data_IF_487123021305
#
_entry.id   IF_487123021305
#
_cell.length_a   1.000
_cell.length_b   1.000
_cell.length_c   1.000
_cell.angle_alpha   90.00
_cell.angle_beta   90.00
_cell.angle_gamma   90.00
#
_symmetry.space_group_name_H-M   'P 1'
#
loop_
_entity.id
_entity.type
_entity.pdbx_description
1 polymer ?
#
# COMPACT_ATOMS: atom_id res chain seq x y z
N UNK A 1 -14.99 5.90 -5.32
CA UNK A 1 -13.66 6.00 -4.96
C UNK A 1 -12.88 7.52 -5.31
N UNK A 2 -12.57 7.62 -4.24
CA UNK A 2 -11.84 8.97 -4.82
C UNK A 2 -10.48 8.73 -4.79
N UNK A 3 -9.26 7.89 -4.56
CA UNK A 3 -8.56 7.77 -5.12
C UNK A 3 -7.77 6.47 -5.04
N UNK A 4 -7.31 6.26 -6.26
CA UNK A 4 -6.25 5.09 -6.52
C UNK A 4 -4.88 5.16 -6.55
N UNK A 5 -3.96 4.24 -5.73
CA UNK A 5 -2.94 3.78 -6.14
C UNK A 5 -2.16 2.67 -6.34
N UNK A 6 -1.33 2.65 -7.12
CA UNK A 6 -0.76 1.41 -7.85
C UNK A 6 0.59 1.15 -6.91
N UNK A 7 1.09 0.61 -6.12
CA UNK A 7 2.39 0.33 -5.68
C UNK A 7 3.29 -0.93 -6.29
N UNK A 8 4.10 -0.06 -7.25
CA UNK A 8 5.06 -1.67 -8.33
C UNK A 8 6.52 -2.19 -7.15
N UNK A 9 6.36 -3.31 -7.91
CA UNK A 9 7.44 -3.94 -7.13
C UNK A 9 8.44 -4.01 -7.78
N UNK A 10 9.67 -3.57 -7.21
CA UNK A 10 11.23 -3.28 -8.02
C UNK A 10 11.73 -5.14 -7.78
N UNK A 11 12.51 -5.19 -8.74
CA UNK A 11 12.88 -6.75 -8.96
C UNK A 11 13.65 -7.22 -7.76
N UNK A 12 14.50 -6.08 -6.99
CA UNK A 12 14.67 -7.04 -5.83
C UNK A 12 13.98 -6.77 -4.61
N UNK A 13 12.99 -7.09 -4.36
CA UNK A 13 12.48 -6.16 -3.47
C UNK A 13 11.75 -7.95 -2.80
N UNK A 14 11.45 -8.10 -1.59
CA UNK A 14 11.00 -9.36 -0.91
C UNK A 14 9.71 -9.33 -1.20
N UNK A 15 8.38 -9.39 -2.03
CA UNK A 15 7.70 -9.48 -2.78
C UNK A 15 6.35 -9.73 -0.81
N UNK A 16 6.61 -11.58 -1.13
CA UNK A 16 5.73 -11.87 0.20
C UNK A 16 6.06 -11.41 1.41
N UNK A 17 6.83 -10.57 2.12
CA UNK A 17 7.15 -9.72 3.22
C UNK A 17 6.58 -8.82 3.37
N UNK A 18 6.29 -8.12 1.46
CA UNK A 18 5.69 -6.62 1.79
C UNK A 18 3.77 -6.97 1.95
N UNK A 19 3.73 -7.98 0.86
CA UNK A 19 2.34 -8.35 1.18
C UNK A 19 2.02 -9.08 2.60
N UNK A 20 2.50 -9.38 3.23
CA UNK A 20 2.34 -9.96 4.41
C UNK A 20 2.30 -8.86 5.52
N UNK A 21 3.34 -7.50 5.56
CA UNK A 21 3.43 -6.78 6.38
C UNK A 21 2.02 -5.86 5.98
N UNK A 22 1.62 -5.47 4.77
CA UNK A 22 0.53 -4.75 4.42
C UNK A 22 -1.02 -5.47 4.52
N UNK A 23 -0.85 -6.81 4.69
CA UNK A 23 -1.81 -7.39 5.05
C UNK A 23 -2.49 -7.02 6.97
N UNK A 24 -1.11 -7.47 7.58
CA UNK A 24 -1.04 -6.78 9.10
C UNK A 24 -1.71 -5.50 9.12
N UNK A 25 -1.87 -4.08 7.90
CA UNK A 25 -2.55 -3.17 8.72
C UNK A 25 -4.23 -3.01 8.66
N UNK A 26 -4.53 -2.47 9.55
CA UNK A 26 -6.00 -2.38 9.77
C UNK A 26 -6.55 -1.75 8.78
N UNK A 27 -6.86 -2.65 7.80
CA UNK A 27 -7.74 -1.51 6.34
C UNK A 27 -9.18 -0.97 7.07
N UNK A 28 -9.47 -0.11 7.05
CA UNK A 28 -10.67 1.35 7.30
C UNK A 28 -11.66 0.94 6.18
N UNK A 29 -11.53 2.33 5.61
CA UNK A 29 -12.30 2.81 4.46
C UNK A 29 -11.15 2.35 2.96
N UNK A 30 -10.10 1.42 3.17
CA UNK A 30 -9.54 1.38 1.87
C UNK A 30 -9.44 -0.35 1.58
N UNK A 31 -9.15 -0.87 0.57
CA UNK A 31 -9.71 -1.67 -0.46
C UNK A 31 -7.56 -2.10 -1.07
N UNK A 32 -7.47 -3.00 -0.72
CA UNK A 32 -6.02 -3.61 -1.40
C UNK A 32 -5.96 -4.99 -1.86
N UNK A 33 -6.18 -4.45 -3.25
CA UNK A 33 -5.40 -6.11 -4.27
C UNK A 33 -3.76 -6.28 -4.40
N UNK A 34 -3.46 -7.36 -4.69
CA UNK A 34 -2.03 -7.88 -4.26
C UNK A 34 -2.71 -9.18 -6.10
N UNK A 35 -1.74 -7.30 -6.58
CA UNK A 35 -1.22 -8.29 -7.78
C UNK A 35 0.15 -8.92 -8.43
N UNK A 36 -0.02 -9.09 -9.66
CA UNK A 36 1.54 -9.58 -9.63
C UNK A 36 2.84 -8.81 -9.75
N UNK A 37 2.46 -7.77 -10.29
CA UNK A 37 3.52 -6.77 -10.59
C UNK A 37 3.41 -5.30 -9.61
N UNK A 38 2.42 -5.83 -8.73
CA UNK A 38 2.48 -4.72 -7.41
C UNK A 38 0.98 -4.89 -7.09
N UNK A 39 0.64 -4.00 -5.89
CA UNK A 39 -0.10 -3.77 -5.02
C UNK A 39 -0.88 -2.79 -5.93
N UNK A 40 -2.23 -2.50 -5.62
CA UNK A 40 -3.37 -1.65 -6.06
C UNK A 40 -3.91 -1.13 -4.76
N UNK A 41 -3.98 -0.09 -4.15
CA UNK A 41 -4.61 0.32 -3.07
C UNK A 41 -5.54 1.60 -3.68
N UNK A 42 -6.74 1.36 -3.06
CA UNK A 42 -8.67 1.78 -4.00
C UNK A 42 -8.74 2.61 -2.70
N UNK A 43 -8.45 3.37 -2.25
CA UNK A 43 -9.44 4.36 -1.14
C UNK A 43 -10.85 4.99 -1.39
N UNK A 44 -11.73 4.45 -0.58
CA UNK A 44 -13.45 5.31 -1.02
C UNK A 44 -13.49 6.81 -0.79
N UNK A 45 -12.43 7.01 0.07
CA UNK A 45 -13.09 8.72 0.51
C UNK A 45 -11.87 9.51 1.29
N UNK A 46 -11.52 10.93 0.62
CA UNK A 46 -10.00 11.33 0.42
C UNK A 46 -9.82 12.43 1.86
N UNK A 47 -11.02 12.33 2.67
CA UNK A 47 -10.78 12.59 3.86
C UNK A 47 -10.66 12.07 4.84
N UNK A 48 -10.09 10.86 4.60
CA UNK A 48 -9.16 9.48 5.51
C UNK A 48 -7.97 9.78 4.89
N UNK A 49 -7.60 10.34 3.88
CA UNK A 49 -6.07 9.96 3.65
C UNK A 49 -5.10 10.25 4.32
N UNK A 50 -4.95 11.14 5.54
CA UNK A 50 -3.92 11.48 6.19
C UNK A 50 -4.13 11.03 7.64
N UNK A 51 -5.28 9.71 7.58
CA UNK A 51 -5.61 9.02 8.50
C UNK A 51 -5.16 7.61 8.28
N UNK A 52 -5.06 7.18 7.28
CA UNK A 52 -5.37 5.95 6.32
C UNK A 52 -3.68 5.08 6.74
N UNK A 53 -3.55 3.87 7.07
CA UNK A 53 -2.27 3.28 6.99
C UNK A 53 -1.50 4.13 5.91
N UNK A 54 -1.69 3.76 4.36
CA UNK A 54 -0.91 4.41 3.54
C UNK A 54 0.04 5.35 3.84
N UNK A 55 -0.02 6.31 4.34
CA UNK A 55 0.27 7.35 4.94
C UNK A 55 1.11 7.44 6.07
N UNK A 56 0.82 6.79 7.26
CA UNK A 56 1.28 6.68 8.97
C UNK A 56 2.38 5.35 8.75
N UNK A 57 1.98 4.55 7.94
CA UNK A 57 2.76 3.29 8.38
C UNK A 57 3.14 3.20 6.73
N UNK A 58 3.18 3.06 5.52
CA UNK A 58 4.03 3.31 4.64
C UNK A 58 5.25 4.04 4.52
N UNK A 59 5.09 4.98 5.00
CA UNK A 59 6.68 5.79 5.03
C UNK A 59 7.48 5.29 6.18
N UNK A 60 7.13 4.52 6.94
CA UNK A 60 7.74 4.17 8.35
C UNK A 60 8.32 2.63 8.04
N UNK A 61 8.11 1.97 6.28
CA UNK A 61 8.81 0.74 6.04
C UNK A 61 9.72 1.11 5.15
N UNK A 62 10.63 -0.07 5.93
CA UNK A 62 12.10 0.14 5.10
C UNK A 62 11.94 -0.25 3.74
N UNK A 63 10.98 -0.54 3.27
CA UNK A 63 10.40 -0.90 1.77
C UNK A 63 9.84 -0.09 0.98
N UNK A 64 9.72 1.25 1.43
CA UNK A 64 9.17 2.14 0.94
C UNK A 64 9.72 2.71 -0.03
N UNK A 65 11.42 2.75 0.25
CA UNK A 65 12.29 3.37 -0.58
C UNK A 65 12.56 2.54 -2.39
N UNK A 66 11.91 1.15 -2.08
CA UNK A 66 11.97 0.00 -2.90
C UNK A 66 10.79 -0.05 -3.76
N UNK A 67 10.06 0.90 -3.70
CA UNK A 67 8.51 0.80 -4.01
C UNK A 67 8.39 1.95 -4.87
N UNK A 68 7.48 1.62 -6.27
CA UNK A 68 7.24 3.00 -6.98
C UNK A 68 5.55 2.87 -6.90
N UNK A 69 5.36 4.29 -6.27
CA UNK A 69 3.84 4.59 -6.54
C UNK A 69 3.52 6.03 -7.58
#
# INVERSE_FOLDING_TARGET
>A
MARKGALFFTEKMHKKRVIERIKSFSLRDEVIHFGELGIYWGKYTEAEYLKTSYHKQLIKEDFYRQITI
#
